data_IF_523578936901
#
_entry.id   IF_523578936901
#
_cell.length_a   1.000
_cell.length_b   1.000
_cell.length_c   1.000
_cell.angle_alpha   90.00
_cell.angle_beta   90.00
_cell.angle_gamma   90.00
#
_symmetry.space_group_name_H-M   'P 1'
#
loop_
_entity.id
_entity.type
_entity.pdbx_description
1 polymer ?
#
# COMPACT_ATOMS: atom_id res chain seq x y z
N UNK A 1 -3.26 -8.09 -23.35
CA UNK A 1 -2.27 -7.07 -22.42
C UNK A 1 -1.07 -7.23 -22.98
N UNK A 2 -0.18 -6.09 -23.46
CA UNK A 2 1.25 -5.61 -23.63
C UNK A 2 2.09 -6.56 -22.35
N UNK A 3 2.91 -7.51 -22.76
CA UNK A 3 4.18 -7.51 -21.86
C UNK A 3 5.58 -6.49 -21.53
N UNK A 4 5.43 -5.81 -23.15
CA UNK A 4 6.68 -5.38 -23.23
C UNK A 4 7.15 -4.34 -21.92
N UNK A 5 5.65 -3.72 -21.48
CA UNK A 5 5.95 -3.01 -19.62
C UNK A 5 6.89 -3.56 -18.99
N UNK A 6 6.78 -5.29 -18.88
CA UNK A 6 7.11 -6.27 -18.14
C UNK A 6 8.26 -7.26 -18.52
N UNK A 7 9.37 -6.66 -18.60
CA UNK A 7 10.35 -7.60 -19.75
C UNK A 7 11.40 -8.54 -19.52
N UNK A 8 11.13 -8.56 -17.63
CA UNK A 8 11.60 -8.98 -16.82
C UNK A 8 10.55 -10.66 -16.80
N UNK A 9 9.33 -10.66 -17.09
CA UNK A 9 7.95 -11.43 -16.44
C UNK A 9 8.64 -12.80 -17.50
N UNK A 10 8.30 -13.94 -16.83
CA UNK A 10 8.58 -15.33 -17.82
C UNK A 10 7.09 -15.55 -17.91
N UNK A 11 6.35 -14.82 -19.10
CA UNK A 11 5.18 -14.79 -19.87
C UNK A 11 4.33 -16.34 -19.74
N UNK A 12 5.04 -17.29 -19.62
CA UNK A 12 4.04 -18.84 -19.90
C UNK A 12 3.77 -18.63 -18.16
N UNK A 13 4.72 -18.04 -17.19
CA UNK A 13 4.06 -18.13 -15.75
C UNK A 13 3.40 -17.30 -15.09
N UNK A 14 3.27 -16.06 -15.58
CA UNK A 14 2.25 -14.88 -15.73
C UNK A 14 0.95 -15.32 -15.62
N UNK A 15 0.13 -15.63 -14.78
CA UNK A 15 -1.19 -16.32 -15.04
C UNK A 15 -2.49 -15.23 -14.85
N UNK A 16 -3.65 -14.88 -15.38
CA UNK A 16 -4.60 -13.46 -15.01
C UNK A 16 -5.11 -14.21 -13.73
N UNK A 17 -5.49 -13.60 -12.90
CA UNK A 17 -6.34 -13.97 -11.39
C UNK A 17 -8.25 -14.21 -12.17
N UNK A 18 -8.29 -15.24 -12.06
CA UNK A 18 -9.54 -16.00 -11.83
C UNK A 18 -10.44 -15.18 -10.71
N UNK A 19 -11.16 -14.42 -11.40
CA UNK A 19 -11.57 -13.69 -10.97
C UNK A 19 -13.26 -14.35 -9.71
N UNK A 20 -13.72 -15.25 -11.08
CA UNK A 20 -15.02 -16.46 -10.61
C UNK A 20 -14.65 -17.23 -9.34
N UNK A 21 -13.45 -17.50 -9.72
CA UNK A 21 -12.69 -18.65 -8.40
C UNK A 21 -13.04 -17.89 -7.23
N UNK A 22 -12.88 -16.37 -7.42
CA UNK A 22 -12.48 -15.96 -5.86
C UNK A 22 -13.56 -15.34 -5.36
N UNK A 23 -14.65 -15.10 -6.11
CA UNK A 23 -16.32 -14.41 -5.61
C UNK A 23 -17.25 -14.91 -6.08
N UNK A 24 -17.14 -15.61 -7.38
CA UNK A 24 -18.53 -15.86 -8.03
C UNK A 24 -18.61 -15.28 -9.12
N UNK A 25 -19.74 -15.98 -9.90
CA UNK A 25 -20.24 -15.27 -11.02
C UNK A 25 -20.90 -13.98 -10.74
N UNK A 26 -21.78 -13.29 -9.72
CA UNK A 26 -22.72 -12.53 -9.47
C UNK A 26 -22.05 -11.32 -8.91
N UNK A 27 -20.97 -11.18 -8.40
CA UNK A 27 -20.07 -9.96 -7.66
C UNK A 27 -20.53 -8.72 -8.83
N UNK A 28 -20.57 -7.16 -8.33
CA UNK A 28 -20.12 -6.50 -10.07
C UNK A 28 -18.66 -6.17 -9.68
N UNK A 29 -18.25 -6.27 -11.05
CA UNK A 29 -16.92 -6.69 -11.18
C UNK A 29 -16.18 -4.85 -11.53
N UNK A 30 -15.25 -4.57 -10.84
CA UNK A 30 -14.63 -2.98 -11.41
C UNK A 30 -13.56 -3.15 -11.08
N UNK A 31 -12.24 -2.82 -11.63
CA UNK A 31 -10.85 -3.47 -11.38
C UNK A 31 -10.80 -2.42 -9.96
N UNK A 32 -10.00 -3.64 -9.21
CA UNK A 32 -9.44 -3.21 -7.57
C UNK A 32 -8.62 -1.77 -8.09
N UNK A 33 -8.84 -1.22 -6.93
CA UNK A 33 -8.11 0.01 -6.88
C UNK A 33 -7.00 0.44 -5.30
N UNK A 34 -5.70 0.68 -6.01
CA UNK A 34 -4.88 0.01 -5.51
C UNK A 34 -4.01 1.75 -5.54
N UNK A 35 -3.57 1.94 -4.06
CA UNK A 35 -3.02 3.20 -4.13
C UNK A 35 -1.41 2.72 -3.76
N UNK A 36 -0.19 2.89 -4.28
CA UNK A 36 0.72 2.91 -4.17
C UNK A 36 1.54 4.29 -3.53
N UNK A 37 2.43 4.16 -2.10
CA UNK A 37 3.21 4.84 -1.45
C UNK A 37 4.83 4.29 -1.70
N UNK A 38 5.33 5.70 -1.41
CA UNK A 38 6.66 5.38 -1.35
C UNK A 38 7.59 6.51 -0.20
N UNK A 39 8.87 5.82 0.15
CA UNK A 39 9.35 6.81 1.00
C UNK A 39 10.27 6.93 1.31
N UNK A 40 10.45 7.88 -0.09
CA UNK A 40 11.90 8.83 -0.41
C UNK A 40 11.49 10.17 -1.29
N UNK A 41 11.94 11.06 -1.27
CA UNK A 41 12.29 12.62 -2.03
C UNK A 41 13.33 12.51 -3.15
N UNK A 42 14.27 11.77 -3.02
CA UNK A 42 15.29 11.20 -3.78
C UNK A 42 15.11 11.46 -5.47
N UNK A 43 15.73 11.83 -5.79
CA UNK A 43 15.96 12.06 -7.65
C UNK A 43 15.71 10.40 -8.07
N UNK A 44 16.66 9.65 -8.13
CA UNK A 44 17.10 8.67 -7.85
C UNK A 44 16.86 7.68 -6.74
N UNK A 45 15.36 7.43 -6.98
CA UNK A 45 14.88 6.82 -5.24
C UNK A 45 14.63 5.20 -5.41
N UNK A 46 15.17 4.41 -5.05
CA UNK A 46 15.09 2.62 -5.38
C UNK A 46 13.37 2.49 -4.99
N UNK A 47 13.27 3.23 -4.13
CA UNK A 47 11.53 2.76 -3.24
C UNK A 47 10.85 3.17 -4.17
N UNK A 48 11.33 4.52 -5.25
CA UNK A 48 10.30 4.77 -6.00
C UNK A 48 10.34 3.94 -7.22
N UNK A 49 11.62 3.44 -7.83
CA UNK A 49 11.53 3.00 -8.41
C UNK A 49 10.89 1.38 -8.49
N UNK A 50 10.88 0.45 -7.15
CA UNK A 50 10.24 -0.62 -6.87
C UNK A 50 9.07 -0.16 -6.79
N UNK A 51 8.57 1.44 -6.45
CA UNK A 51 7.02 1.69 -6.83
C UNK A 51 6.26 1.08 -8.11
N UNK A 52 7.47 1.87 -8.66
CA UNK A 52 7.13 2.04 -10.29
C UNK A 52 6.50 0.65 -11.04
N UNK A 53 7.55 -0.39 -10.45
CA UNK A 53 7.18 -1.87 -10.90
C UNK A 53 6.26 -2.32 -10.25
N UNK A 54 5.94 -2.21 -9.57
CA UNK A 54 4.74 -2.93 -8.88
C UNK A 54 3.69 -2.02 -9.34
N UNK A 55 3.64 -0.69 -9.81
CA UNK A 55 2.74 -0.41 -10.14
C UNK A 55 2.01 -1.28 -11.74
N UNK A 56 3.28 -1.23 -12.69
CA UNK A 56 3.24 -1.95 -13.94
C UNK A 56 2.47 -3.22 -13.88
N UNK A 57 3.17 -3.86 -12.61
CA UNK A 57 2.45 -5.25 -12.22
C UNK A 57 1.54 -5.19 -11.90
N UNK A 58 0.92 -4.56 -11.10
CA UNK A 58 -0.69 -4.05 -11.17
C UNK A 58 -1.16 -4.06 -11.62
N UNK A 59 -0.96 -3.57 -12.97
CA UNK A 59 -1.86 -2.64 -13.86
C UNK A 59 -2.31 -3.85 -14.94
N UNK A 60 -1.22 -4.44 -15.09
CA UNK A 60 -0.78 -5.69 -15.78
C UNK A 60 -2.03 -6.99 -14.97
N UNK A 61 -2.12 -7.26 -13.73
CA UNK A 61 -3.34 -7.43 -13.24
C UNK A 61 -4.89 -6.94 -13.12
N UNK A 62 -4.83 -5.98 -13.98
CA UNK A 62 -6.20 -5.19 -14.54
C UNK A 62 -6.37 -3.97 -13.29
N UNK A 63 -5.55 -4.01 -12.37
CA UNK A 63 -6.07 -3.14 -11.53
C UNK A 63 -5.92 -1.41 -11.97
N UNK A 64 -6.89 -0.41 -11.33
CA UNK A 64 -6.19 0.87 -11.48
C UNK A 64 -5.57 0.77 -10.29
N UNK A 65 -4.26 2.07 -10.43
CA UNK A 65 -3.33 2.21 -9.66
C UNK A 65 -2.54 3.66 -9.74
N UNK A 66 -2.96 4.10 -8.31
CA UNK A 66 -2.44 5.28 -7.91
C UNK A 66 -1.50 5.47 -7.60
N UNK A 67 -0.61 6.49 -7.88
CA UNK A 67 0.79 6.49 -7.02
C UNK A 67 0.98 8.04 -6.48
N UNK A 68 1.15 8.04 -5.27
CA UNK A 68 0.95 9.53 -4.46
C UNK A 68 2.59 10.04 -4.45
N UNK A 69 2.69 11.17 -4.85
CA UNK A 69 4.25 11.65 -4.70
C UNK A 69 4.19 12.74 -3.47
N UNK A 70 4.97 11.64 -2.93
CA UNK A 70 4.99 12.73 -1.67
C UNK A 70 6.03 14.33 -1.11
N UNK A 71 6.22 14.56 -2.65
CA UNK A 71 6.79 16.03 -3.03
C UNK A 71 6.11 16.96 -2.22
N UNK A 72 6.21 18.02 -1.31
CA UNK A 72 5.33 18.87 -0.52
C UNK A 72 4.68 18.64 0.11
N UNK A 73 4.54 17.29 0.61
CA UNK A 73 3.45 17.07 1.77
C UNK A 73 3.84 17.68 3.11
N UNK A 74 3.97 18.44 3.75
CA UNK A 74 4.23 18.61 5.03
C UNK A 74 4.43 17.49 6.08
N UNK A 75 5.39 18.12 6.74
CA UNK A 75 5.21 17.23 8.38
C UNK A 75 3.81 17.36 9.27
N UNK A 76 3.66 16.10 9.77
CA UNK A 76 2.07 16.29 10.55
C UNK A 76 2.40 16.99 11.93
N UNK A 77 1.65 18.09 12.25
CA UNK A 77 1.33 19.34 13.04
C UNK A 77 2.31 20.28 12.59
N UNK A 78 2.94 20.72 11.25
CA UNK A 78 3.56 21.83 10.76
C UNK A 78 3.09 22.32 9.51
N UNK A 79 1.15 21.95 9.77
CA UNK A 79 0.36 22.71 9.22
C UNK A 79 -1.14 22.26 9.38
N UNK A 80 -2.18 22.88 8.87
CA UNK A 80 -3.31 22.10 8.94
C UNK A 80 -3.87 20.84 7.94
N UNK A 81 -5.00 20.62 8.16
CA UNK A 81 -5.01 19.41 7.79
C UNK A 81 -5.74 19.67 6.04
N UNK A 82 -6.64 20.64 5.93
CA UNK A 82 -7.10 21.27 4.95
C UNK A 82 -5.63 21.30 3.41
N UNK A 83 -4.12 21.79 3.99
CA UNK A 83 -3.53 21.76 3.18
C UNK A 83 -3.84 21.01 2.23
N UNK A 84 -3.44 21.46 0.73
CA UNK A 84 -3.92 20.64 -0.57
C UNK A 84 -3.59 19.45 -0.96
N UNK A 85 -1.90 19.21 -0.56
CA UNK A 85 -0.85 17.85 -0.56
C UNK A 85 -1.61 16.82 0.33
N UNK A 86 -2.14 17.04 1.46
CA UNK A 86 -2.66 16.35 2.67
C UNK A 86 -4.24 16.11 2.22
N UNK A 87 -4.86 16.86 1.56
CA UNK A 87 -6.05 16.36 0.82
C UNK A 87 -6.21 15.19 -0.35
N UNK A 88 -4.80 15.79 -1.36
CA UNK A 88 -4.56 14.67 -2.12
C UNK A 88 -4.60 12.93 -1.86
N UNK A 89 -3.95 12.96 -0.73
CA UNK A 89 -3.19 11.97 0.28
C UNK A 89 -4.63 11.07 0.82
N UNK A 90 -5.48 11.69 1.18
CA UNK A 90 -6.52 11.64 1.97
C UNK A 90 -7.99 10.89 1.00
N UNK A 91 -7.79 11.86 0.27
CA UNK A 91 -8.90 11.01 -1.19
C UNK A 91 -8.44 10.26 -2.09
N UNK A 92 -7.04 10.17 -1.82
CA UNK A 92 -6.34 8.68 -2.61
C UNK A 92 -6.67 7.45 -1.70
N UNK A 93 -6.05 7.58 -0.20
CA UNK A 93 -6.62 6.72 0.75
C UNK A 93 -8.20 6.30 0.95
N UNK A 94 -9.24 7.56 0.74
CA UNK A 94 -10.65 7.32 0.64
C UNK A 94 -10.68 5.97 -0.53
N UNK A 95 -10.64 6.66 -1.40
CA UNK A 95 -10.83 6.00 -3.09
C UNK A 95 -10.26 4.56 -3.22
N UNK A 96 -8.81 4.15 -2.51
CA UNK A 96 -8.10 3.00 -2.80
C UNK A 96 -8.89 1.84 -2.02
N UNK A 97 -9.11 0.27 -2.11
CA UNK A 97 -9.77 -0.66 -1.83
C UNK A 97 -8.56 -1.56 -1.41
N UNK A 98 -6.91 -1.49 -1.38
CA UNK A 98 -5.78 -1.58 -1.01
C UNK A 98 -4.78 -0.66 -1.03
N UNK A 99 -3.63 -1.25 -0.58
CA UNK A 99 -2.43 -0.34 -0.50
C UNK A 99 -1.03 -1.04 -0.87
N UNK A 100 -0.04 -0.08 -1.52
CA UNK A 100 1.47 -0.70 -0.99
C UNK A 100 1.88 0.26 -0.33
N UNK A 101 2.73 0.01 0.53
CA UNK A 101 3.71 0.99 0.83
C UNK A 101 4.89 0.39 0.83
N UNK A 102 6.02 0.89 -0.09
CA UNK A 102 7.54 1.04 -0.33
C UNK A 102 8.60 1.85 0.15
N UNK A 103 8.73 1.44 1.21
CA UNK A 103 9.92 3.05 1.99
C UNK A 103 10.91 2.16 1.69
N UNK A 104 12.50 3.10 2.21
CA UNK A 104 13.90 2.51 2.18
C UNK A 104 13.60 1.98 3.84
N UNK A 105 14.65 1.47 3.79
CA UNK A 105 15.32 1.24 5.77
C UNK A 105 16.88 2.15 5.70
N UNK A 106 16.28 3.08 7.26
CA UNK A 106 17.67 4.26 7.19
C UNK A 106 17.02 3.61 8.84
N UNK A 107 18.76 3.35 9.07
CA UNK A 107 18.87 3.32 10.55
C UNK A 107 17.84 2.33 10.96
N UNK A 108 17.96 1.43 10.17
CA UNK A 108 17.07 0.10 10.88
C UNK A 108 15.60 0.54 10.99
N UNK A 109 14.93 1.53 10.04
CA UNK A 109 13.49 2.12 10.68
C UNK A 109 12.73 2.06 8.99
N UNK A 110 11.80 2.67 8.92
CA UNK A 110 10.57 3.36 7.83
C UNK A 110 11.43 5.08 7.57
N UNK A 111 11.55 5.53 6.58
CA UNK A 111 11.63 6.81 6.48
C UNK A 111 10.73 8.02 7.23
N UNK A 112 11.02 9.14 7.32
CA UNK A 112 10.14 10.38 7.97
C UNK A 112 9.29 10.60 7.03
N UNK A 113 9.46 10.11 5.44
CA UNK A 113 8.86 10.56 4.83
C UNK A 113 7.61 9.50 4.39
N UNK A 114 7.98 8.33 4.62
CA UNK A 114 7.10 6.94 4.51
C UNK A 114 5.92 7.23 5.83
N UNK A 115 6.62 7.46 7.48
CA UNK A 115 5.71 7.95 8.55
C UNK A 115 5.02 8.92 8.25
N UNK A 116 5.24 10.21 7.78
CA UNK A 116 4.67 11.55 7.54
C UNK A 116 3.32 11.22 6.68
N UNK A 117 3.13 10.88 5.56
CA UNK A 117 2.47 9.84 4.70
C UNK A 117 1.54 9.06 5.45
N UNK A 118 1.80 8.17 6.03
CA UNK A 118 0.92 7.56 7.23
C UNK A 118 0.41 8.45 8.33
N UNK A 119 1.01 9.14 8.78
CA UNK A 119 0.52 10.24 9.78
C UNK A 119 -0.16 11.00 9.24
N UNK A 120 -0.72 11.36 8.09
CA UNK A 120 -1.42 12.43 8.04
C UNK A 120 -2.59 11.50 7.39
N UNK A 121 -2.42 10.15 7.00
CA UNK A 121 -4.49 9.38 6.53
C UNK A 121 -4.85 9.23 8.16
N UNK A 122 -5.93 9.62 8.64
CA UNK A 122 -6.45 9.86 9.77
C UNK A 122 -6.67 8.36 10.33
N UNK A 123 -6.76 8.12 11.70
CA UNK A 123 -7.77 7.05 12.45
C UNK A 123 -9.02 6.72 11.99
N UNK A 124 -9.59 8.25 12.14
CA UNK A 124 -11.30 8.32 11.98
C UNK A 124 -11.51 9.50 11.66
N UNK A 125 -12.29 10.09 10.15
CA UNK A 125 -12.76 11.03 9.59
C UNK A 125 -14.12 10.88 10.02
N UNK A 126 -14.89 11.86 11.16
CA UNK A 126 -16.13 11.33 11.93
C UNK A 126 -16.25 9.93 12.40
N UNK A 127 -17.10 9.45 11.74
CA UNK A 127 -17.02 7.45 12.48
C UNK A 127 -16.55 6.89 11.30
N UNK A 128 -15.85 7.66 10.37
CA UNK A 128 -14.80 6.80 9.40
C UNK A 128 -13.79 6.29 9.20
N UNK A 129 -13.44 4.88 9.36
CA UNK A 129 -12.00 4.61 8.93
C UNK A 129 -11.17 4.43 7.71
N UNK A 130 -10.59 5.08 7.15
CA UNK A 130 -10.32 5.38 6.08
C UNK A 130 -9.36 4.03 5.03
N UNK A 131 -8.78 3.56 6.07
CA UNK A 131 -8.34 2.26 5.98
C UNK A 131 -8.55 1.11 6.73
N UNK A 132 -9.58 0.84 6.94
CA UNK A 132 -10.32 0.17 8.00
C UNK A 132 -10.73 -1.20 7.03
N UNK A 133 -10.19 -2.32 6.83
CA UNK A 133 -10.58 -3.35 6.20
C UNK A 133 -9.74 -3.26 4.65
N UNK A 134 -9.32 -2.30 4.11
CA UNK A 134 -8.50 -2.55 3.05
C UNK A 134 -7.52 -3.31 3.21
N UNK A 135 -7.18 -4.01 1.63
CA UNK A 135 -5.70 -5.02 1.94
C UNK A 135 -4.56 -4.30 1.92
N UNK A 136 -3.55 -4.34 2.19
CA UNK A 136 -1.85 -3.79 2.52
C UNK A 136 -0.68 -4.90 2.39
N UNK A 137 -0.13 -4.56 1.26
CA UNK A 137 1.49 -5.34 1.13
C UNK A 137 2.34 -4.22 1.44
N UNK A 138 3.41 -4.85 2.31
CA UNK A 138 4.70 -3.97 2.31
C UNK A 138 5.85 -4.50 1.98
N UNK A 139 6.81 -3.57 1.21
CA UNK A 139 8.37 -3.93 1.08
C UNK A 139 8.57 -2.74 1.57
N UNK A 140 10.51 -3.10 1.43
CA UNK A 140 12.14 -2.30 2.01
C UNK A 140 13.03 -2.90 1.06
N UNK A 141 13.43 -1.73 0.86
CA UNK A 141 14.44 -1.60 -0.23
C UNK A 141 15.79 -0.80 0.57
N UNK A 142 17.03 -1.57 0.71
CA UNK A 142 17.75 -0.86 1.51
C UNK A 142 19.24 -1.15 0.70
N UNK A 143 20.20 -0.17 0.56
CA UNK A 143 21.59 -0.16 0.17
C UNK A 143 22.64 -1.51 0.98
N UNK A 144 22.60 -2.10 1.92
CA UNK A 144 23.35 -3.01 2.89
C UNK A 144 22.39 -4.36 2.48
N UNK A 145 22.86 -4.74 3.47
CA UNK A 145 22.76 -6.61 3.59
C UNK A 145 21.55 -7.06 4.10
N UNK A 146 20.80 -8.04 3.75
CA UNK A 146 19.50 -8.32 3.68
C UNK A 146 18.83 -8.15 5.24
N UNK A 147 17.51 -7.21 5.23
CA UNK A 147 17.40 -6.92 6.89
C UNK A 147 15.70 -6.74 6.83
N UNK A 148 14.50 -7.29 7.62
CA UNK A 148 13.48 -6.85 7.70
C UNK A 148 12.68 -6.46 8.42
N UNK A 149 13.52 -4.99 9.32
CA UNK A 149 13.27 -4.34 10.04
C UNK A 149 12.35 -3.70 9.61
N UNK A 150 12.45 -2.54 8.64
CA UNK A 150 11.26 -1.67 7.95
C UNK A 150 10.16 -2.19 7.53
N UNK A 151 10.09 -3.48 6.61
CA UNK A 151 8.88 -4.29 6.78
C UNK A 151 8.24 -4.76 7.96
N UNK A 152 8.62 -4.79 8.52
CA UNK A 152 7.91 -5.39 10.30
C UNK A 152 7.28 -4.16 10.97
N UNK A 153 7.75 -3.16 10.86
CA UNK A 153 7.48 -2.10 11.20
C UNK A 153 5.94 -1.51 10.68
N UNK A 154 6.58 -1.38 8.94
CA UNK A 154 5.10 -1.62 8.21
C UNK A 154 4.07 -2.06 8.56
N UNK A 155 4.07 -3.11 8.82
CA UNK A 155 3.11 -4.60 9.63
C UNK A 155 2.32 -3.73 11.07
N UNK A 156 3.37 -3.32 11.57
CA UNK A 156 3.23 -2.88 12.89
C UNK A 156 1.89 -1.91 12.29
N UNK A 157 2.22 -0.65 12.09
CA UNK A 157 1.71 0.44 10.97
C UNK A 157 0.85 0.16 10.73
N UNK A 158 0.22 -1.47 9.49
CA UNK A 158 -0.48 -1.95 9.33
C UNK A 158 -1.72 -2.23 10.13
N UNK A 159 -1.43 -3.15 10.77
CA UNK A 159 -2.11 -2.95 11.87
C UNK A 159 -2.62 -1.95 12.81
N UNK A 160 -1.99 -0.97 13.16
CA UNK A 160 -3.16 0.28 13.78
C UNK A 160 -3.79 1.20 12.95
N UNK A 161 -3.57 0.82 11.66
CA UNK A 161 -4.02 1.27 10.93
C UNK A 161 -5.34 0.63 10.25
N UNK A 162 -5.43 -0.66 10.86
CA UNK A 162 -6.83 -1.63 11.04
C UNK A 162 -6.89 -1.98 9.45
N UNK A 163 -5.73 -1.93 8.67
CA UNK A 163 -5.67 -2.78 7.48
C UNK A 163 -5.89 -4.40 7.38
N UNK A 164 -5.82 -5.39 6.60
CA UNK A 164 -5.27 -6.36 6.63
C UNK A 164 -3.95 -6.62 5.48
N UNK A 165 -2.92 -6.70 6.35
CA UNK A 165 -1.90 -6.85 5.86
C UNK A 165 -1.54 -8.51 5.02
N UNK A 166 -1.42 -8.49 3.78
CA UNK A 166 -1.18 -9.73 3.69
C UNK A 166 -0.21 -10.66 3.92
N UNK A 167 0.12 -11.62 3.93
CA UNK A 167 0.92 -12.25 4.66
C UNK A 167 2.42 -12.39 3.48
N UNK A 168 2.35 -12.25 2.82
CA UNK A 168 3.68 -12.36 1.93
C UNK A 168 4.04 -10.40 1.56
N UNK A 169 5.80 -10.22 1.76
CA UNK A 169 6.35 -9.35 1.43
C UNK A 169 7.72 -9.02 0.80
N UNK A 170 8.26 -8.18 0.37
CA UNK A 170 9.45 -8.32 -0.21
C UNK A 170 10.04 -7.61 0.56
N UNK A 171 11.76 -7.81 0.76
CA UNK A 171 12.71 -6.87 0.85
C UNK A 171 14.01 -6.86 0.06
N UNK A 172 14.27 -5.72 -0.60
CA UNK A 172 15.34 -5.55 -1.58
C UNK A 172 16.67 -4.76 -1.01
N UNK A 173 17.40 -5.99 -0.57
CA UNK A 173 18.83 -5.47 0.00
C UNK A 173 19.57 -5.24 -1.60
N UNK A 174 20.87 -4.28 -0.96
CA UNK A 174 21.30 -3.77 -2.15
C UNK A 174 20.85 -3.14 -3.38
N UNK A 175 20.08 -2.38 -3.23
CA UNK A 175 18.76 -2.12 -4.29
C UNK A 175 19.48 -1.34 -5.73
N UNK A 176 20.72 -0.86 -5.78
CA UNK A 176 21.35 -0.37 -6.18
C UNK A 176 21.60 -1.34 -7.31
N UNK A 177 22.17 -2.67 -6.88
CA UNK A 177 22.51 -3.87 -8.33
C UNK A 177 20.96 -4.24 -8.83
N UNK A 178 20.03 -3.99 -8.16
CA UNK A 178 18.64 -4.56 -8.70
C UNK A 178 18.25 -4.13 -9.64
N UNK A 179 18.51 -2.72 -10.05
CA UNK A 179 17.93 -1.47 -10.95
C UNK A 179 19.20 -1.02 -12.41
N UNK A 180 18.29 -1.72 -13.47
CA UNK A 180 19.14 -1.10 -14.62
C UNK A 180 19.74 0.43 -14.56
N UNK A 181 20.41 1.29 -15.84
CA UNK A 181 20.54 2.43 -15.86
C UNK A 181 19.36 3.07 -16.44
N UNK A 182 18.73 2.16 -16.95
CA UNK A 182 16.53 2.23 -17.43
C UNK A 182 15.76 2.84 -16.34
N UNK A 183 16.67 2.35 -15.28
CA UNK A 183 15.60 2.46 -13.82
C UNK A 183 14.83 0.92 -13.94
N UNK A 184 15.03 0.22 -14.46
CA UNK A 184 14.10 -1.40 -14.58
C UNK A 184 14.60 -2.03 -13.11
N UNK A 185 13.79 -2.54 -12.96
CA UNK A 185 14.34 -3.70 -12.02
C UNK A 185 14.99 -4.90 -12.40
N UNK A 186 16.27 -5.67 -12.65
CA UNK A 186 16.32 -6.86 -13.54
C UNK A 186 15.90 -7.91 -13.19
N UNK A 187 15.33 -8.73 -13.90
CA UNK A 187 15.53 -10.22 -13.37
C UNK A 187 16.09 -11.18 -12.80
N UNK A 188 15.71 -11.33 -11.05
CA UNK A 188 16.05 -11.81 -10.15
C UNK A 188 14.83 -12.38 -9.38
N UNK A 189 15.47 -13.45 -8.38
CA UNK A 189 14.27 -14.15 -7.75
C UNK A 189 13.99 -12.61 -6.54
N UNK A 190 14.89 -11.59 -6.35
CA UNK A 190 14.02 -10.36 -5.85
C UNK A 190 12.61 -9.58 -6.43
N UNK A 191 13.15 -9.68 -7.69
CA UNK A 191 12.31 -9.51 -9.05
C UNK A 191 10.77 -10.14 -8.91
N UNK A 192 11.34 -11.50 -9.23
CA UNK A 192 10.24 -12.72 -8.66
C UNK A 192 9.21 -12.33 -7.51
N UNK A 193 9.88 -11.87 -5.83
CA UNK A 193 9.45 -12.28 -4.92
C UNK A 193 8.32 -10.68 -4.75
N UNK A 194 8.28 -9.36 -5.76
CA UNK A 194 7.81 -8.52 -5.97
C UNK A 194 6.65 -8.82 -7.08
N UNK A 195 6.22 -9.30 -7.55
CA UNK A 195 5.63 -10.13 -8.42
C UNK A 195 4.73 -11.33 -7.38
N UNK A 196 5.20 -11.70 -6.77
CA UNK A 196 4.22 -12.65 -5.99
C UNK A 196 3.99 -11.92 -4.81
N UNK A 197 4.12 -10.40 -4.35
CA UNK A 197 3.54 -9.96 -3.57
C UNK A 197 2.17 -9.26 -4.19
N UNK A 198 2.52 -8.92 -5.51
CA UNK A 198 1.42 -7.90 -6.24
C UNK A 198 0.54 -9.00 -6.20
N UNK A 199 0.65 -10.13 -7.01
CA UNK A 199 -0.30 -11.24 -7.06
C UNK A 199 -1.45 -11.62 -5.99
N UNK A 200 -0.47 -12.28 -4.69
CA UNK A 200 -1.54 -12.06 -3.32
C UNK A 200 -2.02 -10.93 -3.05
N UNK A 201 -1.37 -9.75 -3.26
CA UNK A 201 -2.44 -8.39 -2.85
C UNK A 201 -3.22 -8.45 -4.02
N UNK A 202 -3.75 -8.73 -4.89
CA UNK A 202 -4.86 -8.51 -6.00
C UNK A 202 -5.09 -9.40 -5.63
N UNK A 203 -5.07 -11.10 -5.38
CA UNK A 203 -5.95 -12.14 -4.78
C UNK A 203 -6.90 -11.73 -3.60
N UNK A 204 -6.17 -10.88 -2.83
CA UNK A 204 -6.55 -10.80 -1.28
C UNK A 204 -7.74 -9.32 -1.38
N UNK A 205 -7.31 -8.31 -2.50
CA UNK A 205 -8.16 -7.34 -2.07
C UNK A 205 -9.30 -8.03 -2.82
N UNK A 206 -9.73 -8.80 -3.85
CA UNK A 206 -10.46 -9.31 -4.98
C UNK A 206 -11.09 -10.11 -3.95
N UNK A 207 -10.85 -10.93 -2.67
CA UNK A 207 -11.66 -11.51 -1.42
C UNK A 207 -12.37 -10.33 -0.62
N UNK A 208 -11.45 -9.79 -0.41
CA UNK A 208 -11.96 -8.60 0.78
C UNK A 208 -13.02 -7.85 0.20
N UNK A 209 -13.19 -7.14 -0.88
CA UNK A 209 -13.52 -5.95 -1.31
C UNK A 209 -14.90 -6.28 -1.44
N UNK A 210 -16.23 -5.24 -1.14
CA UNK A 210 -17.65 -6.14 -1.30
C UNK A 210 -17.63 -6.57 0.67
N UNK A 211 -16.73 -6.93 0.73
CA UNK A 211 -17.31 -8.02 2.27
C UNK A 211 -16.69 -6.67 3.27
N UNK A 212 -16.12 -5.81 3.26
CA UNK A 212 -14.97 -4.92 4.34
C UNK A 212 -16.11 -4.66 4.98
N UNK A 213 -17.13 -4.24 5.12
CA UNK A 213 -17.95 -3.34 5.78
C UNK A 213 -18.37 -4.65 6.77
N UNK A 214 -18.85 -5.74 6.47
CA UNK A 214 -19.17 -7.00 7.07
C UNK A 214 -18.18 -7.70 8.12
N UNK A 215 -16.39 -7.46 7.60
CA UNK A 215 -15.57 -8.40 8.28
C UNK A 215 -14.96 -7.17 9.26
N UNK A 216 -15.05 -6.09 8.98
CA UNK A 216 -14.96 -4.87 10.15
C UNK A 216 -16.30 -4.46 10.90
N UNK A 217 -17.42 -4.77 10.78
CA UNK A 217 -18.56 -4.98 12.12
C UNK A 217 -17.99 -5.56 12.81
N UNK A 218 -18.02 -4.70 14.22
CA UNK A 218 -17.65 -5.41 15.50
C UNK A 218 -18.55 -5.10 16.92
N UNK A 219 -18.59 -6.05 17.50
CA UNK A 219 -19.67 -6.21 18.62
C UNK A 219 -19.33 -4.58 19.17
N UNK A 220 -18.28 -4.40 19.73
CA UNK A 220 -18.06 -3.00 19.92
C UNK A 220 -18.72 -1.64 19.77
N UNK A 221 -18.43 -1.40 18.13
CA UNK A 221 -18.72 -0.61 17.80
C UNK A 221 -20.31 -0.46 17.31
N UNK A 222 -20.82 -1.78 17.39
CA UNK A 222 -22.93 -1.64 17.34
C UNK A 222 -23.12 -1.63 19.51
N UNK A 223 -22.30 -1.59 20.30
CA UNK A 223 -22.59 -1.31 21.47
C UNK A 223 -22.45 0.49 21.96
N UNK A 224 -21.36 0.76 21.12
CA UNK A 224 -20.45 2.19 21.19
C UNK A 224 -20.49 2.78 20.02
N UNK A 225 -20.27 3.55 19.17
CA UNK A 225 -20.04 4.27 18.06
C UNK A 225 -18.78 5.19 18.68
N UNK A 226 -18.37 4.90 17.51
CA UNK A 226 -16.68 6.03 17.27
C UNK A 226 -17.12 7.35 17.68
N UNK A 227 -18.55 7.85 17.64
CA UNK A 227 -18.57 9.12 18.02
C UNK A 227 -18.79 9.41 19.41
N UNK A 228 -19.88 8.34 19.89
CA UNK A 228 -19.86 8.49 21.47
C UNK A 228 -19.03 7.68 22.42
N UNK A 229 -17.64 7.37 21.49
CA UNK A 229 -16.74 6.85 22.35
C UNK A 229 -15.64 8.04 22.58
N UNK A 230 -15.67 8.87 21.21
CA UNK A 230 -14.73 9.96 20.80
C UNK A 230 -15.29 10.96 22.11
N UNK A 231 -16.68 11.52 22.18
CA UNK A 231 -17.70 12.14 23.03
C UNK A 231 -16.59 11.57 24.54
N UNK A 232 -17.03 10.24 25.12
CA UNK A 232 -16.61 9.98 26.25
C UNK A 232 -15.22 10.00 26.53
N UNK A 233 -14.70 9.97 25.68
CA UNK A 233 -13.01 10.60 26.11
C UNK A 233 -12.52 11.82 25.97
N UNK A 234 -13.32 12.39 25.55
CA UNK A 234 -13.13 13.91 25.53
C UNK A 234 -11.84 14.15 24.33
N UNK A 235 -11.82 13.25 23.12
CA UNK A 235 -10.71 13.03 22.09
C UNK A 235 -11.58 13.95 21.05
N UNK A 236 -10.98 15.02 20.66
CA UNK A 236 -11.28 15.95 19.77
C UNK A 236 -11.11 14.96 18.45
N UNK A 237 -11.20 14.80 17.39
CA UNK A 237 -11.13 14.27 15.86
C UNK A 237 -10.12 15.05 15.40
N UNK A 238 -9.38 14.18 14.84
CA UNK A 238 -8.28 14.74 14.47
C UNK A 238 -8.58 15.37 12.81
#
# INVERSE_FOLDING_TARGET
MDLTELPNIEAAELQPIDIDALIGANDPRHPPRILVLYGSLRARSFSKLASQEVSRILRWYGCEVRTFDPTDLPLPDSTDADHPKVQELRELAAWSEGMVWVSPERHGSITSIMKAQIDWIPLSLGSVRPTQGKTLAVMQVSGGSQSFNTVNQLRILGRWMRMITIPNQSSIPKAFLEFDDNNRMLNSPLYQRVVDVCEELVKFTWLTRGRSSYLTDRYSERVESAEELSQRVNQKAL
#
